data_IF_238632048556
#
_entry.id   IF_238632048556
#
_cell.length_a   1.000
_cell.length_b   1.000
_cell.length_c   1.000
_cell.angle_alpha   90.00
_cell.angle_beta   90.00
_cell.angle_gamma   90.00
#
_symmetry.space_group_name_H-M   'P 1'
#
loop_
_entity.id
_entity.type
_entity.pdbx_description
1 polymer ?
#
# COMPACT_ATOMS: atom_id res chain seq x y z
N UNK A 1 -6.48 15.18 19.62
CA UNK A 1 -5.04 15.14 18.85
C UNK A 1 -4.71 13.21 18.46
N UNK A 2 -4.47 14.00 17.20
CA UNK A 2 -4.16 12.03 16.49
C UNK A 2 -2.44 12.47 16.42
N UNK A 3 -1.99 11.25 16.72
CA UNK A 3 -0.78 10.75 16.88
C UNK A 3 -0.81 9.92 15.02
N UNK A 4 -1.74 9.80 14.72
CA UNK A 4 -1.88 8.44 13.40
C UNK A 4 -1.03 8.84 12.59
N UNK A 5 -0.77 8.29 11.80
CA UNK A 5 0.18 7.94 10.63
C UNK A 5 0.18 7.22 9.59
N UNK A 6 0.11 7.45 8.42
CA UNK A 6 0.03 7.05 7.31
C UNK A 6 0.88 6.62 6.18
N UNK A 7 0.64 5.46 5.71
CA UNK A 7 1.70 4.93 4.52
C UNK A 7 0.64 4.85 3.40
N UNK A 8 0.54 5.70 2.11
CA UNK A 8 -0.46 5.64 1.14
C UNK A 8 0.71 5.27 -0.21
N UNK A 9 0.17 4.09 -0.64
CA UNK A 9 1.21 4.21 -1.69
C UNK A 9 0.43 4.22 -2.92
N UNK A 10 1.22 4.13 -4.29
CA UNK A 10 0.09 4.35 -5.50
C UNK A 10 0.96 4.11 -6.80
N UNK A 11 0.51 3.05 -7.71
CA UNK A 11 1.55 2.09 -8.38
C UNK A 11 0.90 2.14 -9.59
N UNK A 12 1.64 2.44 -11.07
CA UNK A 12 1.01 1.99 -12.40
C UNK A 12 1.60 1.06 -12.77
N UNK A 13 1.48 -0.04 -13.20
CA UNK A 13 1.71 -1.18 -14.72
C UNK A 13 0.87 -1.53 -15.90
N UNK A 14 1.35 -1.94 -16.35
CA UNK A 14 1.00 -2.36 -17.76
C UNK A 14 -0.42 -3.51 -16.93
N UNK A 15 -1.19 -3.70 -17.82
CA UNK A 15 -2.19 -5.01 -17.47
C UNK A 15 -1.26 -6.25 -17.73
N UNK A 16 -0.76 -6.47 -18.53
CA UNK A 16 0.46 -7.43 -18.71
C UNK A 16 1.11 -7.83 -17.41
N UNK A 17 1.47 -6.87 -16.47
CA UNK A 17 2.38 -7.09 -15.68
C UNK A 17 1.80 -7.16 -14.16
N UNK A 18 0.21 -6.94 -14.32
CA UNK A 18 -0.58 -6.51 -12.94
C UNK A 18 -0.40 -7.84 -12.20
N UNK A 19 -1.02 -8.58 -12.63
CA UNK A 19 -0.59 -10.39 -12.22
C UNK A 19 0.60 -10.73 -11.05
N UNK A 20 1.66 -9.80 -11.96
CA UNK A 20 2.98 -10.56 -11.11
C UNK A 20 2.99 -9.45 -10.03
N UNK A 21 2.95 -8.67 -10.09
CA UNK A 21 2.31 -7.38 -9.20
C UNK A 21 1.94 -7.30 -8.02
N UNK A 22 0.86 -7.97 -8.59
CA UNK A 22 -0.79 -8.44 -7.38
C UNK A 22 -0.05 -9.58 -6.40
N UNK A 23 0.81 -10.49 -7.03
CA UNK A 23 0.90 -11.79 -6.57
C UNK A 23 2.20 -11.04 -5.39
N UNK A 24 3.01 -10.63 -5.15
CA UNK A 24 3.29 -9.43 -4.53
C UNK A 24 2.82 -8.89 -3.22
N UNK A 25 1.89 -7.87 -3.88
CA UNK A 25 1.08 -7.14 -2.36
C UNK A 25 0.64 -8.51 -1.98
N UNK A 26 0.06 -9.31 -2.59
CA UNK A 26 -0.79 -10.62 -1.89
C UNK A 26 -0.17 -11.39 -0.96
N UNK A 27 1.18 -11.31 -1.36
CA UNK A 27 2.24 -11.74 -0.13
C UNK A 27 2.74 -10.76 1.13
N UNK A 28 2.85 -9.43 0.49
CA UNK A 28 2.71 -8.57 1.49
C UNK A 28 1.36 -8.37 2.54
N UNK A 29 0.24 -8.53 2.15
CA UNK A 29 -1.38 -8.46 2.70
C UNK A 29 -0.83 -9.66 3.58
N UNK A 30 -0.32 -10.84 3.25
CA UNK A 30 -0.67 -11.88 4.18
C UNK A 30 0.63 -11.86 5.22
N UNK A 31 1.43 -11.16 4.86
CA UNK A 31 2.71 -11.20 5.88
C UNK A 31 1.98 -10.35 7.17
N UNK A 32 1.54 -9.21 6.87
CA UNK A 32 0.37 -8.32 7.68
C UNK A 32 -0.56 -8.89 8.30
N UNK A 33 -0.99 -9.58 7.49
CA UNK A 33 -2.20 -10.33 8.43
C UNK A 33 -1.92 -11.17 9.48
N UNK A 34 -0.54 -11.31 9.25
CA UNK A 34 -0.22 -12.64 10.42
C UNK A 34 0.28 -11.58 11.78
N UNK A 35 1.43 -10.36 11.21
CA UNK A 35 2.61 -9.62 11.77
C UNK A 35 1.58 -8.98 12.67
N UNK A 36 0.15 -8.42 12.10
CA UNK A 36 -0.47 -7.47 13.11
C UNK A 36 -1.65 -8.35 14.00
N UNK A 37 -1.73 -9.28 14.36
CA UNK A 37 -2.54 -10.01 14.95
C UNK A 37 -2.11 -10.32 16.41
N UNK A 38 -3.52 -10.41 17.07
CA UNK A 38 -2.60 -10.02 18.23
C UNK A 38 -2.16 -11.20 19.07
N UNK A 39 -2.16 -12.47 18.22
CA UNK A 39 -1.36 -13.65 18.98
C UNK A 39 0.39 -13.06 18.64
N UNK A 40 0.55 -12.30 17.76
CA UNK A 40 2.14 -11.57 17.44
C UNK A 40 2.12 -10.29 18.41
N UNK A 41 1.03 -9.80 18.60
CA UNK A 41 1.61 -8.03 19.47
C UNK A 41 1.36 -7.30 18.98
N UNK A 42 1.05 -7.61 17.49
CA UNK A 42 0.81 -6.30 16.41
C UNK A 42 -0.40 -5.36 16.60
N UNK A 43 -1.53 -5.72 16.64
CA UNK A 43 -2.79 -5.07 16.89
C UNK A 43 -2.82 -4.01 17.02
N UNK A 44 -2.08 -3.23 18.32
CA UNK A 44 -2.09 -2.03 18.63
C UNK A 44 -1.32 -1.07 17.49
N UNK A 45 -0.67 -1.82 16.68
CA UNK A 45 0.24 -0.94 16.01
C UNK A 45 -0.22 -0.31 14.82
N UNK A 46 -1.17 -0.97 13.93
CA UNK A 46 -2.11 -1.04 12.96
C UNK A 46 -3.95 -0.36 13.05
N UNK A 47 -4.42 0.49 12.87
CA UNK A 47 -5.59 0.68 12.86
C UNK A 47 -6.26 0.08 11.82
N UNK A 48 -5.93 -0.06 10.16
CA UNK A 48 -6.19 -0.42 9.54
C UNK A 48 -5.35 -0.73 7.95
N UNK A 49 -5.94 -1.36 7.47
CA UNK A 49 -5.16 -1.08 5.73
C UNK A 49 -5.86 -1.81 4.79
N UNK A 50 -5.72 -1.40 3.56
CA UNK A 50 -6.39 -1.72 2.44
C UNK A 50 -5.69 -1.50 1.27
N UNK A 51 -6.01 -2.67 0.20
CA UNK A 51 -5.05 -2.66 -1.11
C UNK A 51 -6.10 -2.66 -2.27
N UNK A 52 -6.06 -1.94 -2.84
CA UNK A 52 -7.06 -1.64 -3.97
C UNK A 52 -6.48 -1.74 -5.47
N UNK A 53 -7.17 -1.82 -6.06
CA UNK A 53 -6.48 -2.37 -7.83
C UNK A 53 -8.25 -1.58 -8.59
N UNK A 54 -7.84 -1.51 -9.71
CA UNK A 54 -8.56 -0.50 -10.83
C UNK A 54 -7.65 -0.29 -11.96
N UNK A 55 -8.95 -0.18 -13.00
CA UNK A 55 -8.03 0.40 -14.42
C UNK A 55 -7.91 1.63 -14.59
N UNK A 56 -6.88 2.01 -14.99
CA UNK A 56 -6.53 3.60 -15.54
C UNK A 56 -7.29 4.06 -16.24
N UNK A 57 -8.02 5.13 -16.38
CA UNK A 57 -8.65 6.26 -17.56
C UNK A 57 -7.91 7.10 -17.63
N UNK A 58 -7.72 6.92 -19.40
CA UNK A 58 -7.23 8.28 -20.14
C UNK A 58 -7.30 9.40 -19.50
N UNK A 59 -8.77 9.73 -19.08
CA UNK A 59 -9.31 11.02 -18.19
C UNK A 59 -10.29 10.41 -17.06
N UNK A 60 -9.54 10.50 -15.63
CA UNK A 60 -10.35 10.15 -14.65
C UNK A 60 -12.00 10.87 -14.64
N UNK A 61 -11.67 12.34 -15.29
CA UNK A 61 -13.04 13.07 -15.03
C UNK A 61 -13.91 12.22 -16.30
N UNK A 62 -13.62 12.13 -17.23
CA UNK A 62 -14.65 11.50 -18.60
C UNK A 62 -14.32 10.20 -18.89
N UNK A 63 -14.96 9.30 -18.07
CA UNK A 63 -14.82 7.70 -18.29
C UNK A 63 -15.19 7.41 -19.81
N UNK A 64 -15.95 7.66 -20.35
CA UNK A 64 -16.37 7.70 -22.18
C UNK A 64 -15.04 7.76 -22.65
N UNK A 65 -13.67 8.42 -21.96
CA UNK A 65 -12.75 7.82 -22.82
C UNK A 65 -11.85 6.77 -22.94
N UNK A 66 -12.29 6.19 -22.19
CA UNK A 66 -11.87 4.86 -22.24
C UNK A 66 -10.68 4.80 -21.10
N UNK A 67 -9.66 3.67 -21.19
CA UNK A 67 -8.61 3.56 -20.25
C UNK A 67 -7.76 2.83 -21.31
N UNK A 68 -6.36 3.22 -20.52
CA UNK A 68 -4.86 3.23 -20.98
C UNK A 68 -4.50 1.89 -21.27
N UNK A 69 -4.68 0.98 -20.74
CA UNK A 69 -3.96 -0.42 -20.60
C UNK A 69 -3.24 -0.48 -19.67
N UNK A 70 -3.40 0.49 -18.43
CA UNK A 70 -2.44 -0.06 -17.37
C UNK A 70 -3.67 -0.30 -15.95
N UNK A 71 -3.09 -0.86 -15.22
CA UNK A 71 -3.30 -1.05 -13.95
C UNK A 71 -3.13 -0.28 -12.77
N UNK A 72 -3.73 0.74 -12.08
CA UNK A 72 -3.33 1.13 -10.93
C UNK A 72 -3.68 0.32 -9.73
N UNK A 73 -2.59 0.35 -8.82
CA UNK A 73 -2.65 -0.57 -7.49
C UNK A 73 -2.57 0.66 -6.43
N UNK A 74 -3.48 0.33 -5.33
CA UNK A 74 -3.16 1.65 -4.00
C UNK A 74 -2.60 0.60 -2.83
N UNK A 75 -1.78 1.03 -2.27
CA UNK A 75 -2.05 -0.01 -0.36
C UNK A 75 -1.56 1.03 0.27
N UNK A 76 -2.57 1.10 1.18
CA UNK A 76 -3.35 2.31 2.33
C UNK A 76 -3.23 1.86 3.80
N UNK A 77 -2.51 2.09 4.38
CA UNK A 77 -2.09 1.41 5.90
C UNK A 77 -2.12 2.86 6.84
N UNK A 78 -3.11 3.08 7.70
CA UNK A 78 -3.02 3.70 9.01
C UNK A 78 -2.43 3.23 10.47
N UNK A 79 -1.77 3.58 10.77
CA UNK A 79 -1.05 3.49 11.92
C UNK A 79 -1.04 4.38 13.21
N UNK A 80 -0.97 3.55 14.41
CA UNK A 80 -1.17 4.26 15.35
C UNK A 80 -0.16 5.36 16.46
N UNK A 81 1.21 5.65 15.30
CA UNK A 81 2.58 6.42 14.94
C UNK A 81 3.49 5.99 14.49
N UNK A 82 4.13 7.23 14.23
CA UNK A 82 5.32 6.79 13.47
C UNK A 82 6.35 6.15 13.95
N UNK A 83 6.51 5.63 15.23
CA UNK A 83 7.15 4.73 15.75
C UNK A 83 6.81 3.15 15.30
N UNK A 84 5.02 2.81 14.99
CA UNK A 84 4.83 2.33 14.12
C UNK A 84 5.33 1.85 12.84
N UNK A 85 5.28 2.98 11.86
CA UNK A 85 5.77 2.94 11.13
C UNK A 85 6.80 2.32 10.59
N UNK A 86 7.81 2.67 11.76
CA UNK A 86 9.34 2.50 11.32
C UNK A 86 9.42 0.75 12.02
N UNK A 87 8.36 0.31 12.95
CA UNK A 87 8.37 -0.91 13.10
C UNK A 87 8.42 -1.79 11.74
N UNK A 88 6.72 -1.25 10.74
CA UNK A 88 6.87 -1.77 9.98
C UNK A 88 7.91 -2.07 8.83
N UNK A 89 8.25 -0.63 8.38
CA UNK A 89 9.55 -0.82 7.69
C UNK A 89 10.70 -1.71 8.03
N UNK A 90 10.86 -1.76 9.03
CA UNK A 90 12.35 -2.50 9.59
C UNK A 90 11.98 -3.97 9.37
N UNK A 91 10.68 -5.02 9.76
CA UNK A 91 9.94 -6.02 9.75
C UNK A 91 9.78 -6.37 8.00
N UNK A 92 9.00 -5.45 7.64
CA UNK A 92 8.80 -5.83 5.99
C UNK A 92 9.89 -5.61 5.52
N UNK A 93 11.11 -5.22 5.41
CA UNK A 93 12.22 -5.15 4.74
C UNK A 93 12.83 -6.48 4.93
N UNK A 94 12.86 -7.14 5.88
CA UNK A 94 13.26 -8.58 5.93
C UNK A 94 12.60 -9.96 5.46
N UNK A 95 11.79 -9.34 4.57
CA UNK A 95 10.79 -10.81 3.87
C UNK A 95 11.18 -10.79 2.65
N UNK A 96 11.03 -11.79 2.77
CA UNK A 96 11.89 -13.11 1.20
C UNK A 96 11.54 -12.11 -0.19
N UNK A 97 10.15 -11.77 -0.30
CA UNK A 97 9.43 -10.97 -0.97
C UNK A 97 9.92 -9.67 -1.21
N UNK A 98 10.84 -9.08 -0.62
CA UNK A 98 10.96 -7.66 -0.03
C UNK A 98 11.60 -6.51 -1.40
N UNK A 99 12.61 -7.87 -1.89
CA UNK A 99 13.47 -7.43 -2.96
C UNK A 99 12.35 -6.75 -4.31
N UNK A 100 11.75 -7.71 -4.10
CA UNK A 100 10.71 -7.50 -5.31
C UNK A 100 9.69 -6.42 -5.56
N UNK A 101 9.35 -6.65 -4.16
CA UNK A 101 8.43 -5.58 -3.82
C UNK A 101 9.29 -3.90 -3.74
N UNK A 102 10.19 -4.02 -3.34
CA UNK A 102 11.07 -2.52 -3.27
C UNK A 102 11.37 -2.32 -5.20
N UNK A 103 11.78 -3.29 -6.39
CA UNK A 103 11.84 -2.58 -7.51
C UNK A 103 10.46 -2.39 -7.76
N UNK A 104 9.19 -3.12 -7.44
CA UNK A 104 7.78 -2.69 -7.99
C UNK A 104 8.21 -1.33 -7.61
N UNK A 105 8.10 -0.75 -6.40
CA UNK A 105 8.09 0.12 -5.94
C UNK A 105 8.58 1.62 -6.77
N UNK A 106 10.21 1.12 -7.23
CA UNK A 106 10.91 1.58 -7.88
C UNK A 106 10.34 1.52 -9.15
N UNK A 107 10.07 1.17 -10.06
CA UNK A 107 9.52 0.85 -11.51
C UNK A 107 8.32 1.69 -11.60
N UNK A 108 7.39 1.43 -10.49
CA UNK A 108 5.72 1.43 -10.87
C UNK A 108 5.03 2.74 -10.11
N UNK A 109 5.88 2.82 -8.59
CA UNK A 109 5.50 3.94 -8.02
C UNK A 109 5.34 5.31 -8.42
N UNK A 110 4.39 5.96 -7.98
CA UNK A 110 4.06 6.98 -8.22
C UNK A 110 3.46 7.51 -7.30
N UNK A 111 2.82 7.26 -6.19
CA UNK A 111 2.85 8.15 -4.92
C UNK A 111 3.46 7.02 -3.42
N UNK A 112 4.19 7.97 -3.13
CA UNK A 112 4.85 7.18 -1.92
C UNK A 112 5.09 8.02 -0.92
N UNK A 113 4.04 7.78 0.14
CA UNK A 113 3.98 8.51 1.26
C UNK A 113 4.29 7.61 2.83
N UNK A 114 5.54 8.19 3.04
CA UNK A 114 5.84 7.28 4.94
C UNK A 114 5.00 8.15 5.84
N UNK A 115 4.60 7.78 6.43
CA UNK A 115 4.24 9.16 7.57
C UNK A 115 3.38 10.06 7.54
N UNK A 116 2.78 9.89 6.42
CA UNK A 116 1.29 10.90 5.87
C UNK A 116 0.65 11.44 7.06
N UNK A 117 0.26 12.69 7.48
CA UNK A 117 -0.84 12.95 8.51
C UNK A 117 -2.36 13.00 7.73
N UNK A 118 -3.32 12.74 8.85
CA UNK A 118 -4.79 12.69 8.37
C UNK A 118 -4.78 14.33 9.10
N UNK A 119 -4.86 15.30 7.99
CA UNK A 119 -5.17 17.00 7.94
C UNK A 119 -7.30 17.03 8.37
N UNK A 120 -7.63 16.26 7.64
CA UNK A 120 -9.18 16.13 7.96
C UNK A 120 -9.71 14.54 7.22
N UNK A 121 -10.62 14.60 8.44
CA UNK A 121 -11.14 13.34 8.32
C UNK A 121 -12.99 13.72 8.63
N UNK A 122 -13.67 12.92 7.62
CA UNK A 122 -14.95 12.65 7.78
C UNK A 122 -15.34 11.39 8.52
N UNK A 123 -16.05 11.54 9.24
CA UNK A 123 -16.65 10.15 10.18
C UNK A 123 -14.83 9.71 10.36
#
# INVERSE_FOLDING_TARGET
MSDIKCINLGYVCSNAEAASVEEVFRKHAAWMTDFYSEANNGSEHLLSAYFTKAPEFIDPTDPEKGVTGNTLFTINERFTGMASIQRHVENASQNDYFPQFAEILGSYGKVVSLGGEIYHSIR
#
